data_IF_104952158829
#
_entry.id   IF_104952158829
#
_cell.length_a   1.000
_cell.length_b   1.000
_cell.length_c   1.000
_cell.angle_alpha   90.00
_cell.angle_beta   90.00
_cell.angle_gamma   90.00
#
_symmetry.space_group_name_H-M   'P 1'
#
loop_
_entity.id
_entity.type
_entity.pdbx_description
1 polymer ?
#
# COMPACT_ATOMS: atom_id res chain seq x y z
N UNK A 1 25.37 -2.50 1.63
CA UNK A 1 24.01 -2.45 1.81
C UNK A 1 23.34 -2.05 0.65
N UNK A 2 23.94 -2.77 -0.70
CA UNK A 2 23.63 -2.22 -2.35
C UNK A 2 22.22 -2.71 -2.77
N UNK A 3 22.38 -4.40 -2.54
CA UNK A 3 21.52 -5.41 -3.24
C UNK A 3 19.98 -5.01 -3.26
N UNK A 4 19.25 -4.50 -2.46
CA UNK A 4 17.76 -4.47 -2.64
C UNK A 4 16.94 -3.44 -3.91
N UNK A 5 18.21 -1.77 -3.69
CA UNK A 5 17.93 -0.90 -4.62
C UNK A 5 18.27 -1.68 -5.83
N UNK A 6 19.26 -1.77 -5.80
CA UNK A 6 19.64 -2.60 -7.54
C UNK A 6 18.51 -3.85 -8.45
N UNK A 7 18.34 -4.33 -7.31
CA UNK A 7 17.28 -5.08 -7.53
C UNK A 7 15.73 -4.68 -7.62
N UNK A 8 15.33 -3.35 -7.65
CA UNK A 8 14.14 -2.76 -7.83
C UNK A 8 14.66 -2.16 -9.50
N UNK A 9 15.43 -1.56 -9.84
CA UNK A 9 15.93 -1.16 -10.93
C UNK A 9 16.22 -1.88 -12.20
N UNK A 10 16.83 -2.63 -11.58
CA UNK A 10 16.95 -4.11 -12.37
C UNK A 10 15.53 -5.05 -13.11
N UNK A 11 14.68 -4.96 -12.33
CA UNK A 11 13.49 -5.11 -12.00
C UNK A 11 12.47 -4.01 -13.28
N UNK A 12 12.43 -2.71 -13.34
CA UNK A 12 11.85 -1.79 -13.87
C UNK A 12 12.02 -1.94 -15.44
N UNK A 13 13.45 -1.79 -16.01
CA UNK A 13 14.19 -2.22 -16.90
C UNK A 13 13.39 -3.75 -17.71
N UNK A 14 13.33 -4.73 -17.11
CA UNK A 14 12.91 -5.68 -17.51
C UNK A 14 11.01 -5.54 -18.14
N UNK A 15 10.42 -4.99 -17.53
CA UNK A 15 9.02 -4.88 -18.11
C UNK A 15 8.85 -3.43 -18.93
N UNK A 16 9.51 -2.67 -19.01
CA UNK A 16 9.59 -1.51 -19.99
C UNK A 16 10.21 -1.79 -21.15
N UNK A 17 9.34 -2.53 -21.94
CA UNK A 17 10.15 -3.93 -23.03
C UNK A 17 11.01 -3.25 -23.78
N UNK A 18 12.64 -3.09 -24.41
CA UNK A 18 13.48 -3.40 -24.93
C UNK A 18 13.11 -4.32 -25.71
N UNK A 19 12.82 -4.63 -26.62
CA UNK A 19 12.35 -5.77 -28.30
C UNK A 19 13.28 -5.04 -29.47
N UNK A 20 14.21 -4.38 -28.83
CA UNK A 20 15.31 -3.90 -29.77
C UNK A 20 16.83 -4.10 -29.06
N UNK A 21 17.11 -5.67 -29.60
CA UNK A 21 18.50 -6.18 -29.47
C UNK A 21 19.07 -7.30 -29.56
N UNK A 22 18.28 -7.72 -31.36
CA UNK A 22 18.89 -8.48 -32.01
C UNK A 22 19.93 -8.75 -32.48
N UNK A 23 21.33 -8.08 -32.30
CA UNK A 23 22.34 -7.56 -32.97
C UNK A 23 23.60 -7.82 -32.29
N UNK A 24 23.61 -8.34 -31.27
CA UNK A 24 25.42 -8.61 -30.31
C UNK A 24 25.67 -9.81 -30.11
N UNK A 25 26.58 -10.35 -30.82
CA UNK A 25 26.95 -12.19 -30.26
C UNK A 25 27.74 -12.41 -29.70
N UNK A 26 28.60 -11.29 -28.62
CA UNK A 26 29.49 -11.44 -27.80
C UNK A 26 28.90 -11.16 -26.14
N UNK A 27 27.47 -11.97 -26.17
CA UNK A 27 26.49 -12.18 -24.98
C UNK A 27 27.40 -12.56 -23.69
N UNK A 28 28.39 -11.28 -23.01
CA UNK A 28 28.94 -11.41 -21.78
C UNK A 28 28.07 -10.72 -20.93
N UNK A 29 27.82 -10.22 -19.79
CA UNK A 29 27.28 -9.66 -18.75
C UNK A 29 28.42 -8.75 -18.06
N UNK A 30 29.42 -9.39 -18.14
CA UNK A 30 31.25 -9.14 -18.08
C UNK A 30 31.56 -8.08 -18.79
N UNK A 31 30.91 -8.08 -20.30
CA UNK A 31 31.78 -7.55 -21.14
C UNK A 31 30.98 -6.40 -21.50
N UNK A 32 29.64 -6.04 -21.14
CA UNK A 32 29.16 -4.81 -20.85
C UNK A 32 29.24 -4.35 -19.45
N UNK A 33 29.64 -4.33 -18.73
CA UNK A 33 30.09 -3.96 -17.21
C UNK A 33 31.45 -3.25 -17.71
N UNK A 34 32.81 -3.84 -18.63
CA UNK A 34 34.39 -3.76 -18.47
C UNK A 34 34.31 -2.82 -20.00
N UNK A 35 33.56 -2.50 -20.76
CA UNK A 35 33.62 -1.38 -21.83
C UNK A 35 33.59 -0.07 -21.26
N UNK A 36 33.79 0.44 -20.05
CA UNK A 36 33.97 1.99 -19.36
C UNK A 36 32.34 2.79 -19.90
N UNK A 37 31.36 2.01 -19.95
CA UNK A 37 30.36 2.47 -19.59
C UNK A 37 29.46 1.60 -18.10
N UNK A 38 29.97 2.47 -17.52
CA UNK A 38 29.98 2.13 -15.90
C UNK A 38 28.59 2.39 -15.62
N UNK A 39 28.40 1.24 -14.39
CA UNK A 39 26.70 1.55 -14.43
C UNK A 39 26.55 3.27 -13.99
N UNK A 40 26.37 3.81 -14.98
CA UNK A 40 26.44 5.39 -15.30
C UNK A 40 25.17 4.92 -16.31
N UNK A 41 24.19 4.80 -15.94
CA UNK A 41 22.86 4.59 -16.20
C UNK A 41 22.49 5.41 -17.87
N UNK A 42 22.66 5.19 -18.79
CA UNK A 42 23.23 5.66 -19.98
C UNK A 42 21.94 6.32 -20.30
N UNK A 43 20.75 5.90 -20.45
CA UNK A 43 19.60 5.71 -21.15
C UNK A 43 18.00 6.37 -19.97
N UNK A 44 18.52 6.38 -18.90
CA UNK A 44 17.23 6.88 -18.04
C UNK A 44 18.09 8.83 -18.24
N UNK A 45 17.39 9.63 -18.78
CA UNK A 45 17.66 11.18 -19.07
C UNK A 45 17.14 11.26 -16.89
N UNK A 46 18.05 11.09 -16.34
CA UNK A 46 17.55 11.42 -14.36
C UNK A 46 16.65 12.48 -14.79
N UNK A 47 15.65 11.96 -13.75
CA UNK A 47 14.22 13.02 -13.85
C UNK A 47 13.16 13.34 -15.14
N UNK A 48 13.37 12.22 -15.91
CA UNK A 48 12.62 11.83 -17.34
C UNK A 48 12.81 13.03 -18.19
N UNK A 49 11.85 12.98 -19.27
CA UNK A 49 12.22 13.57 -20.76
C UNK A 49 11.55 15.07 -20.73
N UNK A 50 10.55 15.11 -19.81
CA UNK A 50 9.13 16.04 -19.64
C UNK A 50 8.31 15.78 -20.97
N UNK A 51 7.90 14.69 -21.54
CA UNK A 51 7.33 14.40 -22.41
C UNK A 51 6.14 14.48 -22.86
N UNK A 52 5.23 14.44 -21.17
CA UNK A 52 3.92 15.50 -20.55
C UNK A 52 3.80 16.68 -20.18
N UNK A 53 5.19 17.22 -20.29
CA UNK A 53 4.95 18.84 -20.67
C UNK A 53 5.07 19.60 -19.09
N UNK A 54 4.09 20.37 -18.70
CA UNK A 54 4.12 21.36 -17.63
C UNK A 54 2.94 20.39 -17.34
N UNK A 55 2.41 20.29 -15.54
CA UNK A 55 1.09 19.93 -15.22
C UNK A 55 1.14 20.60 -13.88
N UNK A 56 -0.33 21.61 -13.90
CA UNK A 56 -0.41 22.43 -12.80
C UNK A 56 -2.27 21.90 -12.46
N UNK A 57 -2.22 21.11 -10.99
CA UNK A 57 -3.29 20.52 -10.40
C UNK A 57 -4.23 21.67 -9.85
N UNK A 58 -5.25 21.97 -11.10
CA UNK A 58 -5.79 23.49 -10.33
C UNK A 58 -6.97 22.90 -9.65
N UNK A 59 -7.47 21.39 -10.28
CA UNK A 59 -8.25 20.44 -9.58
C UNK A 59 -8.17 18.99 -9.18
N UNK A 60 -9.38 18.82 -8.63
CA UNK A 60 -8.79 17.30 -7.82
C UNK A 60 -8.90 16.78 -9.55
N UNK A 61 -7.53 15.86 -9.28
CA UNK A 61 -7.26 14.88 -10.49
C UNK A 61 -6.35 13.87 -10.34
N UNK A 62 -7.36 12.57 -11.11
CA UNK A 62 -7.38 11.90 -10.91
C UNK A 62 -6.29 10.85 -12.35
N UNK A 63 -5.34 10.48 -11.80
CA UNK A 63 -4.38 9.89 -13.55
C UNK A 63 -4.58 8.65 -13.20
N UNK A 64 -4.49 7.55 -14.59
CA UNK A 64 -4.21 6.13 -14.18
C UNK A 64 -3.05 5.30 -13.76
N UNK A 65 -3.09 4.63 -13.07
CA UNK A 65 -1.76 4.18 -12.53
C UNK A 65 -0.56 3.99 -13.39
N UNK A 66 0.41 4.61 -12.88
CA UNK A 66 1.20 4.28 -14.61
C UNK A 66 2.36 5.48 -14.03
N UNK A 67 3.18 5.58 -15.15
CA UNK A 67 4.27 6.33 -15.57
C UNK A 67 4.05 7.33 -15.76
N UNK A 68 4.34 8.87 -15.45
CA UNK A 68 4.30 10.43 -16.09
C UNK A 68 5.82 11.19 -15.93
N UNK A 69 5.94 11.94 -16.95
CA UNK A 69 7.19 12.14 -17.18
C UNK A 69 6.70 13.66 -17.22
N UNK A 70 6.88 15.16 -16.44
CA UNK A 70 6.51 16.33 -16.48
C UNK A 70 8.34 17.03 -16.84
N UNK A 71 7.96 18.44 -16.90
CA UNK A 71 9.13 19.31 -17.19
C UNK A 71 8.81 20.09 -15.85
N UNK A 72 7.70 20.65 -15.15
CA UNK A 72 7.56 21.34 -13.97
C UNK A 72 6.11 20.10 -13.80
N UNK A 73 5.78 19.93 -12.01
CA UNK A 73 4.70 19.56 -11.73
C UNK A 73 4.34 20.09 -9.81
N UNK A 74 2.96 20.95 -10.45
CA UNK A 74 2.44 21.66 -9.68
C UNK A 74 1.44 20.92 -8.60
N UNK A 75 1.53 20.99 -7.57
CA UNK A 75 -0.34 20.42 -7.17
C UNK A 75 -0.42 21.80 -5.89
N UNK A 76 -1.33 22.47 -6.62
CA UNK A 76 -1.84 23.91 -5.77
C UNK A 76 -2.36 22.96 -4.55
N UNK A 77 -2.86 24.38 -3.48
CA UNK A 77 -3.06 23.85 -2.14
C UNK A 77 -4.93 23.64 -2.16
N UNK A 78 -5.21 22.63 -1.08
CA UNK A 78 -6.53 22.29 -1.10
C UNK A 78 -6.94 21.27 -2.59
N UNK A 79 -6.03 21.44 -3.34
CA UNK A 79 -5.80 19.98 -4.41
C UNK A 79 -5.22 18.87 -4.05
N UNK A 80 -5.89 17.63 -4.16
CA UNK A 80 -5.66 16.50 -4.30
C UNK A 80 -4.78 15.64 -6.01
N UNK A 81 -3.83 15.22 -6.01
CA UNK A 81 -3.41 14.02 -7.52
C UNK A 81 -3.70 12.83 -7.11
N UNK A 82 -3.87 12.25 -7.31
CA UNK A 82 -4.34 10.56 -6.90
C UNK A 82 -4.18 9.81 -8.07
N UNK A 83 -4.26 8.67 -8.28
CA UNK A 83 -4.58 7.20 -9.33
C UNK A 83 -5.30 6.63 -9.42
N UNK A 84 -6.00 5.95 -10.20
CA UNK A 84 -7.18 4.58 -10.10
C UNK A 84 -6.17 3.59 -9.93
N UNK A 85 -7.21 2.82 -9.60
CA UNK A 85 -6.55 1.11 -8.90
C UNK A 85 -6.72 0.55 -10.62
N UNK A 86 -5.39 0.87 -11.45
CA UNK A 86 -5.72 0.13 -12.44
C UNK A 86 -5.28 -1.36 -12.91
N UNK A 87 -5.06 -2.18 -13.94
CA UNK A 87 -4.51 -3.42 -14.10
C UNK A 87 -3.18 -4.01 -13.03
N UNK A 88 -2.59 -2.89 -12.82
CA UNK A 88 -1.40 -2.33 -11.70
C UNK A 88 -2.04 -1.55 -10.25
N UNK A 89 -2.06 -2.37 -9.50
CA UNK A 89 -2.75 -1.83 -8.28
C UNK A 89 -2.44 -0.63 -7.65
N UNK A 90 -3.28 0.74 -7.94
CA UNK A 90 -2.40 1.91 -7.15
C UNK A 90 -1.09 2.19 -7.18
N UNK A 91 -0.07 1.94 -8.36
CA UNK A 91 1.36 2.50 -8.38
C UNK A 91 1.06 3.64 -9.51
N UNK A 92 1.70 4.92 -8.72
CA UNK A 92 2.39 6.46 -9.30
C UNK A 92 3.31 6.52 -9.16
N UNK A 93 4.11 6.88 -10.61
CA UNK A 93 5.39 6.87 -11.12
C UNK A 93 5.50 8.76 -11.24
N UNK A 94 6.37 9.38 -11.00
CA UNK A 94 6.56 10.73 -11.46
C UNK A 94 7.83 10.92 -11.62
N UNK A 95 8.17 11.43 -12.76
CA UNK A 95 9.56 12.00 -13.21
C UNK A 95 9.49 13.52 -13.86
N UNK A 96 9.80 14.10 -12.78
CA UNK A 96 10.02 15.56 -13.03
C UNK A 96 11.47 16.20 -13.56
N UNK A 97 11.47 16.73 -15.07
CA UNK A 97 12.87 17.10 -15.08
C UNK A 97 13.36 18.32 -14.06
N UNK A 98 12.58 19.06 -14.11
CA UNK A 98 12.58 20.40 -13.18
C UNK A 98 12.26 20.23 -11.77
N UNK A 99 11.13 20.95 -11.24
CA UNK A 99 10.76 21.20 -10.10
C UNK A 99 9.78 20.14 -9.58
N UNK A 100 9.22 19.81 -8.85
CA UNK A 100 7.88 19.07 -8.30
C UNK A 100 7.87 19.98 -7.39
N UNK A 101 6.83 20.80 -7.21
CA UNK A 101 5.61 21.66 -6.05
C UNK A 101 4.44 21.36 -5.47
N UNK A 102 4.78 20.60 -4.65
CA UNK A 102 3.52 20.43 -3.60
C UNK A 102 2.88 21.11 -2.51
N UNK A 103 1.90 21.81 -3.04
CA UNK A 103 1.15 22.83 -1.92
C UNK A 103 -0.45 21.78 -1.45
N UNK A 104 -0.61 20.89 -2.14
CA UNK A 104 -2.21 20.29 -1.98
C UNK A 104 -1.54 18.42 -1.78
N UNK A 105 -2.07 17.68 -1.69
CA UNK A 105 -2.15 16.41 -1.86
C UNK A 105 -1.84 15.63 -2.63
N UNK A 106 -0.56 14.63 -2.76
CA UNK A 106 -0.45 13.67 -3.93
C UNK A 106 -1.05 12.77 -2.76
N UNK A 107 -1.71 11.50 -3.64
CA UNK A 107 -1.50 10.30 -2.48
C UNK A 107 -2.28 9.17 -3.77
N UNK A 108 -1.76 8.07 -2.69
CA UNK A 108 -1.95 7.08 -3.48
C UNK A 108 -2.89 5.73 -1.94
N UNK A 109 -3.57 6.30 -1.16
CA UNK A 109 -3.90 5.83 0.59
C UNK A 109 -4.60 4.51 -0.15
N UNK A 110 -5.07 3.31 0.51
CA UNK A 110 -6.24 2.47 0.56
C UNK A 110 -5.65 1.84 -1.42
N UNK A 111 -5.17 2.63 -2.06
CA UNK A 111 -4.63 1.78 -2.97
C UNK A 111 -3.93 0.51 -3.27
N UNK A 112 -3.64 -0.04 -2.52
CA UNK A 112 -2.73 -0.96 -1.87
C UNK A 112 -3.89 -2.45 -2.18
N UNK A 113 -3.33 -3.29 -1.27
CA UNK A 113 -3.75 -5.02 -1.49
C UNK A 113 -5.26 -4.06 -0.53
N UNK A 114 -6.36 -4.97 -1.47
CA UNK A 114 -8.16 -5.12 -1.05
C UNK A 114 -8.35 -6.03 0.50
N UNK A 115 -9.05 -5.37 0.92
CA UNK A 115 -9.28 -5.86 2.91
C UNK A 115 -9.87 -7.37 2.41
N UNK A 116 -9.86 -8.04 3.42
CA UNK A 116 -10.82 -9.07 3.71
C UNK A 116 -12.27 -8.99 4.26
N UNK A 117 -12.90 -10.00 3.67
CA UNK A 117 -14.49 -9.77 3.67
C UNK A 117 -14.81 -10.12 4.87
N UNK A 118 -15.86 -9.57 5.31
CA UNK A 118 -16.31 -9.60 6.75
C UNK A 118 -16.93 -11.29 6.86
N UNK A 119 -16.82 -11.63 7.78
CA UNK A 119 -18.10 -13.19 8.10
C UNK A 119 -19.27 -12.55 8.15
N UNK A 120 -20.38 -13.24 6.88
CA UNK A 120 -21.43 -12.46 6.90
C UNK A 120 -22.65 -14.35 7.30
N UNK A 121 -23.14 -14.23 8.45
CA UNK A 121 -24.15 -15.98 8.43
C UNK A 121 -25.61 -15.14 8.00
N UNK A 122 -26.08 -15.17 7.02
CA UNK A 122 -27.55 -15.40 7.39
C UNK A 122 -28.37 -16.30 8.19
N UNK A 123 -27.84 -17.52 8.29
CA UNK A 123 -27.91 -18.71 8.93
C UNK A 123 -28.05 -18.49 10.32
N UNK A 124 -26.95 -17.86 10.92
CA UNK A 124 -27.26 -17.98 12.37
C UNK A 124 -26.30 -19.28 13.38
N UNK A 125 -25.23 -19.87 12.30
CA UNK A 125 -24.11 -20.68 13.11
C UNK A 125 -22.80 -19.72 13.16
N UNK A 126 -22.95 -18.27 12.58
CA UNK A 126 -21.90 -17.70 12.90
C UNK A 126 -20.81 -18.04 12.21
N UNK A 127 -20.01 -16.42 10.93
CA UNK A 127 -19.08 -17.04 10.02
C UNK A 127 -17.91 -16.05 10.12
N UNK A 128 -16.46 -16.71 10.15
CA UNK A 128 -14.92 -16.39 9.95
C UNK A 128 -15.00 -15.28 8.86
N UNK A 129 -14.02 -14.55 9.23
CA UNK A 129 -14.06 -13.35 8.51
C UNK A 129 -13.04 -13.72 7.57
N UNK A 130 -12.75 -13.42 5.92
CA UNK A 130 -12.07 -13.92 5.17
C UNK A 130 -10.33 -13.13 5.60
N UNK A 131 -9.30 -13.63 5.45
CA UNK A 131 -7.39 -12.91 5.42
C UNK A 131 -7.60 -11.69 4.41
N UNK A 132 -7.53 -10.83 4.35
CA UNK A 132 -6.60 -9.67 3.68
C UNK A 132 -6.12 -10.36 2.79
N UNK A 133 -5.94 -9.68 1.36
CA UNK A 133 -4.93 -9.98 0.37
C UNK A 133 -3.40 -9.36 0.71
N UNK A 134 -2.48 -10.23 0.28
CA UNK A 134 -1.01 -9.73 0.54
C UNK A 134 -0.70 -8.63 -0.61
N UNK A 135 0.15 -7.91 -0.26
CA UNK A 135 0.80 -6.84 -0.31
C UNK A 135 1.94 -7.24 -1.30
N UNK A 136 2.77 -6.40 -2.05
CA UNK A 136 4.36 -6.39 -2.69
C UNK A 136 5.02 -6.34 -1.82
N UNK A 137 4.36 -4.75 -1.34
CA UNK A 137 5.84 -3.65 -0.77
C UNK A 137 5.25 -2.42 0.10
N UNK A 138 5.69 -2.48 1.01
CA UNK A 138 5.13 -1.85 2.13
C UNK A 138 4.60 -2.28 3.73
N UNK A 139 3.83 -2.37 4.44
CA UNK A 139 3.39 -2.58 5.90
C UNK A 139 2.56 -3.84 5.82
N UNK A 140 2.14 -4.76 7.00
CA UNK A 140 1.26 -5.90 6.46
C UNK A 140 0.08 -4.98 7.07
N UNK A 141 -0.85 -6.00 6.25
CA UNK A 141 -2.47 -5.83 7.00
C UNK A 141 -2.51 -6.44 8.40
N UNK A 142 -3.24 -5.86 9.26
CA UNK A 142 -3.61 -6.14 10.70
C UNK A 142 -4.71 -7.61 10.72
N UNK A 143 -4.67 -8.50 11.57
CA UNK A 143 -5.80 -9.08 11.74
C UNK A 143 -7.27 -8.98 12.05
N UNK A 144 -8.20 -9.28 11.58
CA UNK A 144 -9.69 -9.08 12.26
C UNK A 144 -9.68 -9.80 13.59
N UNK A 145 -10.72 -9.36 14.42
CA UNK A 145 -11.21 -9.75 15.47
C UNK A 145 -12.11 -10.98 15.50
N UNK A 146 -12.01 -12.09 16.26
CA UNK A 146 -12.62 -12.86 16.78
C UNK A 146 -13.86 -12.61 17.46
N UNK A 147 -14.77 -13.72 17.50
CA UNK A 147 -15.91 -13.86 17.92
C UNK A 147 -16.24 -15.24 19.02
N UNK A 148 -16.11 -14.97 20.25
CA UNK A 148 -16.02 -16.37 20.97
C UNK A 148 -17.73 -16.19 21.28
N UNK A 149 -18.71 -16.44 20.75
CA UNK A 149 -20.24 -17.39 20.79
C UNK A 149 -20.43 -19.03 20.31
N UNK A 150 -20.79 -19.56 21.59
CA UNK A 150 -21.66 -21.10 21.01
C UNK A 150 -20.05 -21.32 19.63
N UNK A 151 -18.68 -21.17 19.64
CA UNK A 151 -17.87 -21.82 18.95
C UNK A 151 -16.79 -20.85 18.65
N UNK A 152 -15.93 -21.27 18.15
CA UNK A 152 -14.88 -19.92 17.76
C UNK A 152 -14.89 -19.72 16.47
N UNK A 153 -15.01 -18.20 16.24
CA UNK A 153 -15.08 -17.63 15.06
C UNK A 153 -14.30 -16.67 15.22
N UNK A 154 -13.03 -17.63 13.96
CA UNK A 154 -11.95 -16.75 14.10
C UNK A 154 -12.37 -15.21 12.87
N UNK A 155 -11.58 -13.76 13.57
CA UNK A 155 -11.55 -13.19 12.48
C UNK A 155 -10.81 -13.83 11.29
N UNK A 156 -9.97 -12.88 10.03
CA UNK A 156 -9.51 -12.91 8.85
C UNK A 156 -8.42 -12.82 9.43
N UNK A 157 -6.93 -13.52 9.17
CA UNK A 157 -5.41 -12.90 9.06
C UNK A 157 -5.53 -11.56 8.12
N UNK A 158 -4.13 -10.56 8.55
CA UNK A 158 -4.08 -9.81 7.65
C UNK A 158 -2.93 -10.01 6.78
N UNK A 159 -3.18 -9.47 5.35
CA UNK A 159 -2.13 -9.54 4.28
C UNK A 159 -0.89 -9.33 4.71
N UNK A 160 0.11 -10.59 3.67
CA UNK A 160 1.65 -10.05 4.04
C UNK A 160 2.21 -8.93 2.88
N UNK A 161 3.04 -8.58 3.17
CA UNK A 161 4.00 -8.08 2.41
C UNK A 161 5.71 -8.64 2.31
N UNK A 162 6.39 -7.94 0.83
CA UNK A 162 7.71 -8.57 1.01
C UNK A 162 8.86 -7.66 1.81
N UNK A 163 8.59 -6.95 2.19
CA UNK A 163 9.43 -6.38 3.01
C UNK A 163 8.68 -5.59 4.71
N UNK A 164 10.10 -5.91 5.70
CA UNK A 164 9.89 -5.62 7.25
C UNK A 164 9.39 -4.09 7.24
N UNK A 165 7.42 -4.43 6.84
CA UNK A 165 6.78 -3.30 7.44
C UNK A 165 6.12 -3.80 8.96
N UNK A 166 5.73 -2.78 9.49
CA UNK A 166 5.39 -3.33 11.19
C UNK A 166 4.36 -4.59 10.96
N UNK A 167 4.91 -5.31 12.65
CA UNK A 167 4.14 -6.56 12.32
C UNK A 167 2.93 -5.95 12.73
N UNK A 168 1.16 -6.76 12.13
CA UNK A 168 -0.01 -6.14 12.52
C UNK A 168 -0.02 -6.96 14.02
N UNK A 169 -0.74 -6.50 15.44
CA UNK A 169 -0.98 -6.63 16.25
C UNK A 169 -2.25 -7.83 16.66
N UNK A 170 -2.20 -8.97 16.50
CA UNK A 170 -2.93 -10.33 16.78
C UNK A 170 -4.12 -10.00 18.50
N UNK A 171 -5.43 -10.03 17.86
CA UNK A 171 -6.07 -9.89 19.09
C UNK A 171 -7.25 -11.25 18.65
N UNK A 172 -6.70 -12.03 18.67
CA UNK A 172 -7.55 -12.61 18.91
C UNK A 172 -6.52 -14.56 18.33
N UNK A 173 -7.77 -15.54 17.53
CA UNK A 173 -7.46 -16.74 16.89
C UNK A 173 -7.14 -16.36 15.69
N UNK A 174 -6.63 -15.29 15.37
CA UNK A 174 -5.55 -14.52 13.55
C UNK A 174 -4.59 -14.39 13.33
N UNK A 175 -3.67 -14.65 12.64
CA UNK A 175 -2.38 -14.06 12.45
C UNK A 175 -1.92 -12.87 11.44
N UNK A 176 -1.53 -12.09 12.13
CA UNK A 176 -1.04 -11.06 11.57
C UNK A 176 -0.13 -11.01 10.00
N UNK A 177 -0.04 -10.20 9.02
CA UNK A 177 0.69 -10.79 8.04
C UNK A 177 1.96 -10.90 7.98
N UNK A 178 2.71 -12.22 7.82
CA UNK A 178 4.08 -12.10 7.93
C UNK A 178 5.11 -11.79 6.71
N UNK A 179 6.34 -11.70 6.24
CA UNK A 179 6.90 -11.02 5.76
C UNK A 179 7.08 -12.45 4.96
N UNK A 180 7.01 -12.57 3.58
CA UNK A 180 6.97 -13.63 2.42
C UNK A 180 8.02 -13.08 1.09
N UNK A 181 8.40 -14.62 0.93
CA UNK A 181 9.80 -13.84 -0.21
C UNK A 181 9.80 -13.62 -1.34
N UNK A 182 10.47 -12.36 -0.67
CA UNK A 182 10.73 -11.19 -1.76
C UNK A 182 11.00 -11.44 -2.94
N UNK A 183 12.16 -12.88 -3.27
CA UNK A 183 12.25 -13.08 -4.93
C UNK A 183 11.25 -13.67 -5.69
N UNK A 184 10.05 -14.45 -5.03
CA UNK A 184 9.21 -14.91 -5.61
C UNK A 184 7.79 -13.86 -6.21
N UNK A 185 8.09 -13.01 -5.69
CA UNK A 185 7.17 -11.54 -5.85
C UNK A 185 7.99 -11.01 -6.59
N UNK A 186 9.39 -10.11 -7.04
CA UNK A 186 10.08 -9.72 -7.69
C UNK A 186 9.54 -10.19 -9.35
N UNK A 187 9.39 -11.99 -9.19
CA UNK A 187 9.38 -12.29 -10.67
C UNK A 187 7.86 -12.22 -10.90
N UNK A 188 6.70 -12.29 -10.24
CA UNK A 188 5.53 -11.76 -10.37
C UNK A 188 4.41 -11.22 -10.67
N UNK A 189 4.70 -10.25 -10.76
CA UNK A 189 3.72 -8.93 -11.31
C UNK A 189 3.86 -7.59 -10.00
N UNK A 190 3.95 -6.04 -9.99
CA UNK A 190 3.96 -5.68 -8.49
C UNK A 190 2.45 -5.30 -8.78
N UNK A 191 1.53 -6.30 -8.06
CA UNK A 191 -0.37 -6.43 -7.63
C UNK A 191 -0.40 -5.58 -6.56
N UNK A 192 0.25 -5.02 -5.78
CA UNK A 192 -0.26 -4.10 -4.57
C UNK A 192 0.86 -3.63 -3.66
N UNK A 193 0.28 -2.14 -3.10
CA UNK A 193 1.19 -1.92 -2.04
C UNK A 193 1.34 -2.46 -0.67
N UNK A 194 0.93 -1.86 0.11
CA UNK A 194 0.55 -2.37 1.57
C UNK A 194 -0.28 -3.45 1.69
N UNK A 195 -0.47 -3.99 2.59
CA UNK A 195 -0.94 -5.46 2.80
C UNK A 195 -2.47 -4.77 3.17
N UNK A 196 -3.39 -5.86 3.29
CA UNK A 196 -4.32 -5.42 3.30
C UNK A 196 -5.38 -5.97 4.69
N UNK A 197 -5.89 -5.56 5.35
CA UNK A 197 -6.84 -5.95 7.23
C UNK A 197 -7.54 -7.06 6.91
N UNK A 198 -7.39 -8.13 7.55
CA UNK A 198 -8.41 -9.65 7.61
C UNK A 198 -9.89 -8.40 8.16
N UNK A 199 -10.99 -9.44 7.86
CA UNK A 199 -12.05 -9.09 8.04
C UNK A 199 -12.51 -9.68 9.36
N UNK A 200 -13.57 -9.33 10.30
CA UNK A 200 -13.63 -9.76 11.46
C UNK A 200 -15.05 -10.52 11.20
N UNK A 201 -14.77 -11.62 12.18
CA UNK A 201 -15.74 -13.11 12.32
C UNK A 201 -16.97 -12.59 13.50
N UNK A 202 -18.08 -12.96 12.65
CA UNK A 202 -19.51 -13.01 13.11
C UNK A 202 -20.26 -13.89 13.82
N UNK A 203 -20.70 -13.71 15.17
CA UNK A 203 -21.50 -14.36 16.33
C UNK A 203 -22.80 -15.31 15.41
N UNK A 204 -23.25 -15.72 15.79
CA UNK A 204 -24.70 -16.28 15.68
C UNK A 204 -25.86 -15.13 15.78
N UNK A 205 -26.63 -15.29 15.17
CA UNK A 205 -27.72 -13.74 14.49
C UNK A 205 -27.26 -12.88 13.51
N UNK A 206 -28.38 -11.85 12.93
CA UNK A 206 -28.12 -11.01 11.69
C UNK A 206 -27.13 -10.25 11.93
N UNK A 207 -25.97 -10.49 12.36
CA UNK A 207 -24.43 -9.54 12.69
C UNK A 207 -23.45 -9.78 11.53
N UNK A 208 -22.64 -8.90 11.43
CA UNK A 208 -21.58 -8.83 10.49
C UNK A 208 -20.06 -8.42 11.00
N UNK A 209 -19.13 -9.34 11.22
CA UNK A 209 -17.71 -8.54 11.28
C UNK A 209 -17.77 -7.23 10.62
N UNK A 210 -16.59 -6.44 10.90
CA UNK A 210 -16.20 -5.29 10.52
C UNK A 210 -15.14 -5.68 9.21
N UNK A 211 -15.24 -5.15 7.91
CA UNK A 211 -14.12 -5.63 6.95
C UNK A 211 -12.90 -4.87 7.29
N UNK A 212 -12.02 -6.01 6.74
CA UNK A 212 -10.72 -5.45 6.79
C UNK A 212 -10.52 -4.25 5.57
N UNK A 213 -9.03 -3.35 6.11
CA UNK A 213 -9.03 -2.24 5.59
C UNK A 213 -7.80 -2.27 4.47
N UNK A 214 -8.35 -1.35 3.29
CA UNK A 214 -7.21 -1.62 2.29
C UNK A 214 -5.51 -0.82 2.45
N UNK A 215 -5.13 -1.78 2.00
CA UNK A 215 -3.32 -1.47 2.03
C UNK A 215 -3.35 -0.51 1.21
N UNK A 216 -2.10 0.67 1.88
CA UNK A 216 -1.49 1.56 0.89
C UNK A 216 -0.92 1.91 -0.56
N UNK A 217 -0.76 2.34 -1.50
CA UNK A 217 -0.13 1.89 -2.65
C UNK A 217 1.21 2.40 -3.06
N UNK A 218 1.89 2.48 -4.22
CA UNK A 218 3.12 2.72 -3.88
C UNK A 218 3.12 4.50 -5.01
N UNK A 219 3.61 5.23 -4.66
CA UNK A 219 4.19 5.93 -4.76
C UNK A 219 6.31 6.36 -5.31
N UNK A 220 6.55 6.96 -6.39
CA UNK A 220 7.60 6.75 -6.95
C UNK A 220 8.24 8.25 -7.51
N UNK A 221 8.50 9.19 -7.10
CA UNK A 221 9.15 10.80 -7.54
C UNK A 221 10.64 10.82 -8.09
N UNK A 222 11.08 10.42 -8.92
CA UNK A 222 12.08 11.37 -9.40
C UNK A 222 11.95 12.71 -9.89
N UNK A 223 12.94 13.87 -8.93
CA UNK A 223 12.75 15.49 -9.59
C UNK A 223 14.01 15.91 -9.33
N UNK A 224 14.45 16.79 -10.22
CA UNK A 224 15.85 17.45 -9.55
C UNK A 224 15.79 18.35 -8.20
N UNK A 225 14.62 18.99 -8.26
CA UNK A 225 14.04 19.48 -7.06
C UNK A 225 12.81 19.14 -6.34
N UNK A 226 12.45 18.68 -4.98
CA UNK A 226 11.44 18.23 -4.50
C UNK A 226 11.29 19.54 -3.24
N UNK A 227 9.94 19.54 -3.55
CA UNK A 227 9.66 21.10 -2.54
C UNK A 227 8.28 20.74 -1.88
N UNK A 228 8.34 20.08 -1.05
CA UNK A 228 6.73 20.02 -0.24
C UNK A 228 6.70 21.32 0.87
N UNK A 229 5.70 21.73 0.73
CA UNK A 229 5.11 23.31 1.87
C UNK A 229 4.72 22.91 2.85
N UNK A 230 4.49 23.44 3.98
CA UNK A 230 3.58 23.22 5.25
C UNK A 230 2.46 23.12 5.21
N UNK A 231 1.69 23.13 4.22
CA UNK A 231 -0.10 22.99 3.82
C UNK A 231 0.26 21.41 2.95
N UNK A 232 1.40 21.25 2.23
CA UNK A 232 1.84 20.01 1.37
C UNK A 232 1.89 18.67 2.00
N UNK A 233 1.45 17.56 1.24
CA UNK A 233 1.38 16.10 1.45
C UNK A 233 1.79 15.09 0.56
N UNK A 234 2.35 14.08 1.14
CA UNK A 234 2.24 12.89 -0.37
C UNK A 234 2.29 11.90 0.55
N UNK A 235 0.96 10.71 0.52
CA UNK A 235 0.71 9.64 1.06
C UNK A 235 0.55 8.49 0.36
N UNK A 236 0.63 7.21 1.20
CA UNK A 236 0.38 6.24 0.74
C UNK A 236 0.11 5.21 2.05
N UNK A 237 -0.94 5.71 2.52
CA UNK A 237 -1.58 4.97 4.07
C UNK A 237 -2.40 4.19 3.79
N UNK A 238 -2.42 3.15 4.94
CA UNK A 238 -3.40 2.20 4.62
C UNK A 238 -4.96 2.58 5.41
N UNK A 239 -6.03 1.97 5.07
CA UNK A 239 -6.99 2.33 5.29
C UNK A 239 -7.44 1.83 6.61
N UNK A 240 -7.98 2.63 7.15
CA UNK A 240 -9.02 1.55 8.20
C UNK A 240 -9.35 0.09 8.15
N UNK A 241 -10.05 -0.44 9.42
CA UNK A 241 -10.64 -2.04 9.76
C UNK A 241 -11.84 -0.93 10.10
N UNK A 242 -12.90 -1.29 9.60
CA UNK A 242 -14.76 -1.34 9.73
C UNK A 242 -15.00 -2.24 11.27
N UNK A 243 -15.74 -1.27 11.74
CA UNK A 243 -16.42 -1.99 13.09
C UNK A 243 -17.51 -2.88 12.66
N UNK A 244 -17.47 -4.14 13.42
CA UNK A 244 -18.35 -4.83 13.75
C UNK A 244 -19.70 -4.18 14.16
N UNK A 245 -20.46 -5.20 13.12
CA UNK A 245 -22.09 -4.58 13.45
C UNK A 245 -22.86 -4.99 14.51
N UNK A 246 -23.65 -4.72 15.53
CA UNK A 246 -24.40 -5.38 16.60
C UNK A 246 -25.51 -5.15 16.00
N UNK A 247 -26.68 -6.60 16.32
CA UNK A 247 -28.12 -6.66 16.20
C UNK A 247 -28.81 -6.06 17.33
N UNK A 248 -29.34 -5.42 17.64
CA UNK A 248 -30.23 -5.03 19.30
C UNK A 248 -31.13 -5.88 19.91
N UNK A 249 -31.79 -6.70 18.60
CA UNK A 249 -32.75 -7.21 18.72
C UNK A 249 -32.78 -8.65 19.48
N UNK A 250 -31.27 -8.90 18.97
CA UNK A 250 -30.90 -10.38 19.99
C UNK A 250 -29.90 -10.32 21.25
N UNK A 251 -29.97 -11.13 22.18
CA UNK A 251 -29.19 -10.78 23.37
C UNK A 251 -27.89 -11.49 23.23
N UNK A 252 -27.34 -12.18 21.95
CA UNK A 252 -26.26 -12.69 21.84
C UNK A 252 -25.43 -12.28 20.43
N UNK A 253 -26.11 -10.99 19.96
CA UNK A 253 -25.20 -10.23 18.76
C UNK A 253 -23.93 -10.23 19.15
N UNK A 254 -22.95 -10.63 19.06
CA UNK A 254 -21.48 -10.09 19.35
C UNK A 254 -20.55 -10.48 17.73
N UNK A 255 -20.31 -9.85 17.20
CA UNK A 255 -18.95 -9.12 15.94
C UNK A 255 -17.79 -8.85 16.16
N UNK A 256 -16.67 -9.43 15.80
CA UNK A 256 -15.35 -8.87 15.53
C UNK A 256 -15.32 -7.68 14.35
N UNK A 257 -14.26 -6.58 15.34
CA UNK A 257 -14.15 -5.40 14.38
C UNK A 257 -12.84 -5.57 12.89
N UNK A 258 -13.18 -5.36 11.72
CA UNK A 258 -11.81 -5.59 10.90
C UNK A 258 -10.28 -5.21 11.18
N UNK A 259 -9.49 -5.39 10.77
CA UNK A 259 -8.03 -5.48 10.76
C UNK A 259 -7.43 -4.47 9.85
N UNK A 260 -7.06 -3.78 10.84
CA UNK A 260 -6.37 -2.24 9.32
C UNK A 260 -5.80 -2.77 8.28
N UNK A 261 -5.59 -1.60 7.28
CA UNK A 261 -4.55 -2.00 5.94
C UNK A 261 -3.48 -1.40 6.56
N UNK A 262 -1.96 -1.91 6.12
CA UNK A 262 -0.78 -1.63 6.06
C UNK A 262 -0.50 -0.35 5.08
N UNK A 263 0.52 0.14 5.74
CA UNK A 263 0.81 1.26 4.61
C UNK A 263 1.58 0.77 3.63
N UNK A 264 1.57 1.79 2.32
CA UNK A 264 1.98 1.69 1.47
C UNK A 264 3.43 1.98 1.25
N UNK A 265 4.35 2.10 -0.23
CA UNK A 265 5.47 2.72 -0.26
C UNK A 265 5.73 4.46 -1.10
N UNK A 266 6.92 4.94 -0.04
CA UNK A 266 7.17 6.41 -0.75
C UNK A 266 8.36 6.11 -1.23
N UNK A 267 9.07 6.47 -2.55
CA UNK A 267 10.35 6.78 -2.78
C UNK A 267 10.42 8.06 -3.71
N UNK A 268 11.47 8.73 -2.70
CA UNK A 268 11.86 10.47 -3.54
C UNK A 268 13.12 10.50 -3.73
N UNK A 269 13.69 10.37 -4.88
CA UNK A 269 14.63 10.51 -5.55
C UNK A 269 14.93 12.05 -6.35
N UNK A 270 16.07 12.84 -5.54
CA UNK A 270 16.19 14.47 -6.07
C UNK A 270 17.51 14.33 -5.81
N UNK A 271 17.98 15.53 -6.65
CA UNK A 271 19.23 16.23 -6.47
C UNK A 271 19.29 17.18 -4.85
N UNK A 272 18.01 18.21 -5.16
CA UNK A 272 17.52 18.40 -3.43
C UNK A 272 16.26 18.38 -2.78
N UNK A 273 15.98 18.58 -1.98
CA UNK A 273 14.48 18.13 -1.54
C UNK A 273 14.56 19.23 -0.25
N UNK A 274 13.15 20.36 -0.11
CA UNK A 274 12.82 20.78 0.63
C UNK A 274 11.74 20.37 1.38
N UNK A 275 11.25 19.43 2.62
CA UNK A 275 10.27 19.02 2.89
C UNK A 275 10.09 19.79 4.48
N UNK A 276 9.03 20.96 4.38
CA UNK A 276 8.32 21.46 5.34
C UNK A 276 6.82 20.62 5.47
N UNK A 277 6.11 19.94 4.64
CA UNK A 277 4.89 19.06 5.13
C UNK A 277 5.06 17.81 5.68
N UNK A 278 4.08 16.74 4.70
CA UNK A 278 3.63 15.47 5.71
C UNK A 278 4.36 14.82 4.48
N UNK A 279 5.00 13.56 4.60
CA UNK A 279 5.28 12.42 3.75
C UNK A 279 4.83 11.39 4.74
N UNK A 280 4.04 10.38 4.48
CA UNK A 280 2.78 9.56 5.35
C UNK A 280 2.68 8.38 4.50
N UNK A 281 3.46 6.73 4.94
CA UNK A 281 2.88 5.48 4.38
C UNK A 281 2.43 4.75 6.01
N UNK A 282 1.56 5.54 6.52
CA UNK A 282 1.17 5.13 7.83
C UNK A 282 0.13 3.57 7.92
N UNK A 283 0.20 2.81 8.68
CA UNK A 283 -1.23 1.41 9.03
C UNK A 283 -2.05 1.88 9.25
N UNK A 284 -3.10 1.32 8.79
CA UNK A 284 -4.95 2.34 9.27
C UNK A 284 -5.12 1.53 10.51
N UNK A 285 -5.31 2.17 11.24
CA UNK A 285 -6.07 1.05 12.82
C UNK A 285 -7.04 0.11 12.41
N UNK A 286 -7.29 -0.85 13.26
CA UNK A 286 -8.09 -1.61 13.53
C UNK A 286 -9.78 -1.09 13.99
N UNK A 287 -10.62 -1.69 13.23
CA UNK A 287 -11.92 -1.58 13.84
C UNK A 287 -12.59 -2.05 14.92
N UNK A 288 -13.62 -1.57 15.78
CA UNK A 288 -14.06 -2.05 16.98
C UNK A 288 -14.98 -3.14 17.24
N UNK A 289 -14.65 -4.00 18.17
CA UNK A 289 -16.10 -5.12 18.16
C UNK A 289 -17.74 -4.17 18.11
N UNK A 290 -18.41 -5.17 18.00
CA UNK A 290 -19.83 -4.84 18.06
C UNK A 290 -20.59 -4.54 19.37
N UNK A 291 -21.07 -3.65 20.17
CA UNK A 291 -21.37 -3.61 21.14
C UNK A 291 -21.74 -5.37 22.05
N UNK A 292 -21.60 -5.15 23.32
CA UNK A 292 -21.64 -6.31 24.06
C UNK A 292 -23.21 -5.77 25.11
N UNK A 293 -24.26 -6.99 24.92
CA UNK A 293 -25.26 -6.78 25.99
C UNK A 293 -24.49 -7.68 26.99
N UNK A 294 -24.74 -7.15 28.49
CA UNK A 294 -24.27 -7.59 29.68
C UNK A 294 -24.07 -9.09 29.65
N UNK A 295 -22.53 -9.60 29.46
CA UNK A 295 -22.49 -11.31 29.45
C UNK A 295 -20.96 -11.74 29.23
N UNK A 296 -20.44 -12.79 29.96
CA UNK A 296 -19.33 -12.71 30.27
C UNK A 296 -18.11 -13.25 28.51
N UNK A 297 -18.73 -12.33 27.71
CA UNK A 297 -17.90 -13.01 26.64
C UNK A 297 -17.55 -11.58 25.56
N UNK A 298 -16.36 -11.57 25.35
CA UNK A 298 -15.72 -10.11 24.78
C UNK A 298 -15.34 -10.58 23.45
N UNK A 299 -16.18 -9.95 22.76
CA UNK A 299 -15.50 -10.15 21.30
C UNK A 299 -14.29 -9.01 20.76
N UNK A 300 -13.42 -9.15 19.53
CA UNK A 300 -12.11 -8.62 19.94
C UNK A 300 -11.98 -7.41 18.91
N UNK A 301 -11.30 -6.43 19.08
CA UNK A 301 -10.95 -5.20 18.13
C UNK A 301 -10.35 -6.25 17.15
N UNK A 302 -10.00 -5.95 15.44
CA UNK A 302 -9.00 -5.67 14.79
C UNK A 302 -8.39 -4.98 14.76
N UNK A 303 -6.85 -5.81 14.79
CA UNK A 303 -5.62 -5.12 14.86
C UNK A 303 -5.34 -3.96 13.93
N UNK A 304 -4.42 -3.05 14.22
CA UNK A 304 -3.73 -2.03 13.40
C UNK A 304 -3.14 -2.66 12.11
N UNK A 305 -2.81 -2.35 10.85
CA UNK A 305 -2.14 -2.27 9.75
C UNK A 305 -0.47 -2.08 10.39
N UNK A 306 0.42 -2.96 9.86
CA UNK A 306 2.01 -2.24 9.76
C UNK A 306 2.19 -0.66 8.80
N UNK A 307 3.34 -0.16 9.43
CA UNK A 307 3.61 1.33 8.27
C UNK A 307 4.44 0.80 7.24
N UNK A 308 4.33 1.49 6.63
CA UNK A 308 5.10 0.92 4.55
C UNK A 308 6.52 1.46 4.61
N UNK A 309 6.81 1.97 3.88
CA UNK A 309 8.22 1.80 3.72
C UNK A 309 8.01 3.60 3.07
N UNK A 310 9.38 4.50 3.76
CA UNK A 310 9.46 5.88 3.00
C UNK A 310 11.29 5.79 3.09
N UNK A 311 11.16 6.20 1.73
CA UNK A 311 12.76 6.79 1.74
C UNK A 311 12.87 8.27 0.70
N UNK A 312 13.96 8.25 1.28
CA UNK A 312 14.31 9.67 0.73
C UNK A 312 15.89 9.84 0.53
N UNK A 313 16.15 10.09 -0.78
CA UNK A 313 17.52 10.25 -1.48
C UNK A 313 18.12 11.06 -2.41
N UNK A 314 18.99 11.97 -1.42
CA UNK A 314 19.50 12.92 -2.07
C UNK A 314 20.74 12.22 -2.87
N UNK A 315 20.99 12.69 -4.44
CA UNK A 315 22.07 12.39 -5.06
C UNK A 315 23.06 13.00 -5.08
#
# INVERSE_FOLDING_TARGET
MFGMMEGVYAFLTRMVGNRMETGDPDGSLHAKIRAGQGIVFPFLKRFGDGADGDLTVAANTTLTSGLYRYNNLTVNAGKTLTCTRGKNTGVLVLLVKGTLTVNGLITVSGLGAPGGMYGNDPGGTGANGSPGQNGFIGGSGGAGGGSYVYGIKGGGDGGNTGVLGGIGVSQGPSTSGTTDNLIAKLLGNMDAGGGAGGGGGAAYGRTRGGMGGAGGGVIIIEARNIIINSGGAIRADGVNGENGSYDSSTTDSRSGGGGGGGGGCIVLLSLNTTNNGIVSAAGGIGGSYGKIPSGNVIPYNGAGGGNGVIAQVVL
#
